data_IF_125743038597
#
_entry.id   IF_125743038597
#
_cell.length_a   1.000
_cell.length_b   1.000
_cell.length_c   1.000
_cell.angle_alpha   90.00
_cell.angle_beta   90.00
_cell.angle_gamma   90.00
#
_symmetry.space_group_name_H-M   'P 1'
#
loop_
_entity.id
_entity.type
_entity.pdbx_description
1 polymer ?
#
# COMPACT_ATOMS: atom_id res chain seq x y z
N UNK A 1 -22.75 -21.46 -28.73
CA UNK A 1 -23.09 -20.19 -27.92
C UNK A 1 -24.12 -19.58 -27.67
N UNK A 2 -25.18 -19.56 -26.43
CA UNK A 2 -26.67 -19.64 -26.65
C UNK A 2 -26.92 -18.02 -25.82
N UNK A 3 -26.97 -17.17 -26.94
CA UNK A 3 -28.11 -16.32 -26.62
C UNK A 3 -28.92 -16.24 -26.18
N UNK A 4 -30.28 -16.34 -25.05
CA UNK A 4 -31.24 -16.21 -24.38
C UNK A 4 -31.77 -15.13 -24.13
N UNK A 5 -33.14 -15.78 -24.21
CA UNK A 5 -34.08 -14.18 -23.56
C UNK A 5 -33.94 -14.52 -21.91
N UNK A 6 -34.67 -13.72 -21.17
CA UNK A 6 -34.68 -13.51 -19.88
C UNK A 6 -35.44 -14.97 -19.11
N UNK A 7 -36.35 -15.41 -19.85
CA UNK A 7 -36.89 -16.19 -18.89
C UNK A 7 -36.29 -18.20 -19.44
N UNK A 8 -35.82 -18.14 -20.48
CA UNK A 8 -34.91 -19.16 -21.06
C UNK A 8 -33.20 -19.43 -19.99
N UNK A 9 -33.06 -17.82 -19.72
CA UNK A 9 -31.91 -18.02 -18.96
C UNK A 9 -32.05 -17.99 -17.38
N UNK A 10 -33.38 -17.44 -16.98
CA UNK A 10 -33.54 -18.13 -15.52
C UNK A 10 -34.34 -19.57 -15.50
N UNK A 11 -34.19 -20.09 -16.49
CA UNK A 11 -34.49 -21.60 -16.26
C UNK A 11 -33.48 -22.44 -16.56
N UNK A 12 -32.34 -21.54 -17.18
CA UNK A 12 -30.98 -22.35 -17.14
C UNK A 12 -30.32 -22.09 -15.64
N UNK A 13 -30.18 -21.08 -15.18
CA UNK A 13 -29.96 -21.01 -13.74
C UNK A 13 -31.03 -21.45 -12.54
N UNK A 14 -32.22 -22.31 -13.24
CA UNK A 14 -33.10 -22.35 -11.97
C UNK A 14 -33.52 -21.57 -11.13
N UNK A 15 -33.86 -20.75 -11.35
CA UNK A 15 -34.07 -19.03 -11.05
C UNK A 15 -35.43 -18.55 -11.65
N UNK A 16 -35.99 -17.76 -10.47
CA UNK A 16 -37.58 -17.23 -11.09
C UNK A 16 -37.06 -15.98 -12.36
N UNK A 17 -37.90 -15.78 -13.23
CA UNK A 17 -37.59 -14.31 -13.92
C UNK A 17 -37.48 -13.16 -13.24
N UNK A 18 -37.80 -12.90 -12.09
CA UNK A 18 -38.34 -12.30 -11.11
C UNK A 18 -36.30 -11.77 -10.73
N UNK A 19 -35.30 -12.75 -10.40
CA UNK A 19 -34.44 -12.61 -9.93
C UNK A 19 -33.64 -11.94 -10.74
N UNK A 20 -33.88 -12.73 -12.14
CA UNK A 20 -32.70 -12.11 -13.53
C UNK A 20 -32.92 -10.73 -13.33
N UNK A 21 -34.59 -9.90 -13.84
CA UNK A 21 -34.53 -8.73 -13.77
C UNK A 21 -34.16 -8.05 -12.43
N UNK A 22 -34.25 -8.22 -11.12
CA UNK A 22 -33.21 -7.77 -10.28
C UNK A 22 -31.62 -7.63 -10.92
N UNK A 23 -31.08 -8.67 -10.77
CA UNK A 23 -29.52 -9.04 -11.57
C UNK A 23 -29.77 -7.88 -12.95
N UNK A 24 -30.50 -7.34 -13.61
CA UNK A 24 -30.44 -6.29 -14.73
C UNK A 24 -30.25 -5.48 -14.07
N UNK A 25 -30.98 -4.98 -12.92
CA UNK A 25 -31.12 -3.44 -12.19
C UNK A 25 -29.48 -3.92 -12.13
N UNK A 26 -29.34 -4.43 -11.33
CA UNK A 26 -27.71 -4.59 -10.43
C UNK A 26 -26.84 -4.45 -11.62
N UNK A 27 -26.60 -4.47 -12.81
CA UNK A 27 -25.73 -4.18 -13.77
C UNK A 27 -25.42 -5.65 -14.87
N UNK A 28 -26.57 -6.49 -14.63
CA UNK A 28 -25.95 -7.98 -15.45
C UNK A 28 -25.60 -7.04 -16.89
N UNK A 29 -25.20 -7.93 -17.66
CA UNK A 29 -24.70 -7.71 -18.93
C UNK A 29 -25.67 -8.23 -19.93
N UNK A 30 -26.30 -7.35 -20.42
CA UNK A 30 -27.27 -7.24 -21.40
C UNK A 30 -27.46 -6.58 -22.72
N UNK A 31 -27.74 -7.25 -23.77
CA UNK A 31 -28.02 -6.46 -24.95
C UNK A 31 -29.77 -5.98 -25.28
N UNK A 32 -29.55 -4.54 -24.53
CA UNK A 32 -31.21 -4.02 -24.98
C UNK A 32 -31.46 -3.32 -26.13
N UNK A 33 -32.36 -4.39 -26.68
CA UNK A 33 -32.35 -3.54 -28.25
C UNK A 33 -33.40 -2.03 -27.84
N UNK A 34 -33.45 -0.74 -27.40
CA UNK A 34 -33.71 0.11 -26.87
C UNK A 34 -34.98 0.52 -27.62
N UNK A 35 -36.07 -0.21 -27.50
CA UNK A 35 -37.30 0.31 -28.27
C UNK A 35 -38.37 -0.66 -28.03
N UNK A 36 -39.79 -0.40 -27.97
CA UNK A 36 -41.04 -1.09 -27.85
C UNK A 36 -40.77 -1.74 -28.72
N UNK A 37 -40.96 -3.51 -28.71
CA UNK A 37 -40.95 -4.36 -29.37
C UNK A 37 -39.85 -5.52 -29.96
N UNK A 38 -38.54 -4.97 -29.20
CA UNK A 38 -37.27 -5.77 -29.49
C UNK A 38 -37.18 -6.26 -28.12
N UNK A 39 -36.52 -7.85 -28.46
CA UNK A 39 -36.32 -8.92 -27.31
C UNK A 39 -35.10 -8.55 -26.69
N UNK A 40 -35.16 -9.01 -25.45
CA UNK A 40 -34.03 -8.89 -24.32
C UNK A 40 -33.24 -9.86 -24.90
N UNK A 41 -31.82 -9.51 -24.92
CA UNK A 41 -30.61 -10.99 -25.22
C UNK A 41 -29.37 -10.58 -24.10
N UNK A 42 -29.23 -11.83 -23.49
CA UNK A 42 -28.67 -12.36 -22.85
C UNK A 42 -27.69 -13.30 -22.98
N UNK A 43 -26.30 -13.01 -23.32
CA UNK A 43 -25.38 -13.87 -23.78
C UNK A 43 -25.59 -14.46 -21.98
N UNK A 44 -25.20 -16.30 -22.74
CA UNK A 44 -24.90 -16.83 -20.86
C UNK A 44 -24.01 -16.91 -20.57
N UNK A 45 -22.74 -16.85 -21.24
CA UNK A 45 -21.44 -16.54 -20.94
C UNK A 45 -20.81 -15.59 -20.08
N UNK A 46 -21.23 -14.42 -20.70
CA UNK A 46 -21.19 -13.02 -19.86
C UNK A 46 -21.59 -13.30 -18.68
N UNK A 47 -22.72 -13.84 -19.15
CA UNK A 47 -24.16 -13.00 -17.62
C UNK A 47 -23.69 -13.88 -16.70
N UNK A 48 -22.96 -15.41 -16.63
CA UNK A 48 -22.72 -16.60 -15.37
C UNK A 48 -21.48 -15.66 -15.30
N UNK A 49 -19.92 -15.68 -16.09
CA UNK A 49 -18.97 -15.24 -15.50
C UNK A 49 -19.14 -13.43 -14.58
N UNK A 50 -19.97 -12.77 -14.76
CA UNK A 50 -20.48 -11.48 -14.12
C UNK A 50 -20.88 -11.92 -13.14
N UNK A 51 -21.76 -12.77 -12.64
CA UNK A 51 -22.44 -13.55 -11.32
C UNK A 51 -21.54 -13.74 -10.72
N UNK A 52 -20.36 -14.53 -11.43
CA UNK A 52 -19.25 -15.39 -10.68
C UNK A 52 -18.64 -14.25 -10.07
N UNK A 53 -17.78 -13.11 -10.49
CA UNK A 53 -17.28 -11.90 -10.17
C UNK A 53 -17.91 -11.26 -9.31
N UNK A 54 -19.21 -10.98 -9.74
CA UNK A 54 -20.12 -10.15 -8.46
C UNK A 54 -19.91 -11.24 -7.08
N UNK A 55 -19.72 -12.55 -7.23
CA UNK A 55 -20.30 -13.12 -5.94
C UNK A 55 -18.99 -13.34 -4.94
N UNK A 56 -18.10 -12.85 -5.85
CA UNK A 56 -16.51 -13.13 -5.13
C UNK A 56 -15.89 -11.77 -5.18
N UNK A 57 -17.07 -10.55 -5.30
CA UNK A 57 -16.56 -9.30 -4.92
C UNK A 57 -17.04 -8.93 -3.81
N UNK A 58 -17.99 -9.90 -4.09
CA UNK A 58 -18.86 -9.40 -2.30
C UNK A 58 -18.41 -10.23 -1.27
N UNK A 59 -17.65 -11.70 -1.60
CA UNK A 59 -16.90 -11.91 -0.28
C UNK A 59 -15.99 -11.44 -0.16
N UNK A 60 -15.16 -11.00 -0.88
CA UNK A 60 -13.88 -10.33 -0.81
C UNK A 60 -14.24 -8.99 -0.25
N UNK A 61 -15.32 -8.55 -0.09
CA UNK A 61 -15.58 -7.13 0.66
C UNK A 61 -15.36 -6.05 -0.46
N UNK A 62 -15.52 -6.38 -1.69
CA UNK A 62 -14.97 -5.14 -2.96
C UNK A 62 -16.38 -4.73 -3.58
N UNK A 63 -17.48 -5.67 -2.68
CA UNK A 63 -18.65 -4.56 -4.25
C UNK A 63 -19.29 -3.55 -3.59
N UNK A 64 -18.93 -2.82 -3.84
CA UNK A 64 -19.83 -1.18 -4.12
C UNK A 64 -21.10 -1.42 -4.74
N UNK A 65 -21.69 -1.46 -3.59
CA UNK A 65 -23.36 -0.93 -4.17
C UNK A 65 -23.12 0.34 -4.30
N UNK A 66 -23.68 1.19 -5.32
CA UNK A 66 -23.79 2.68 -5.43
C UNK A 66 -24.62 3.25 -4.53
N UNK A 67 -25.15 2.05 -3.51
CA UNK A 67 -26.44 2.16 -2.70
C UNK A 67 -26.58 1.64 -0.93
N UNK A 68 -25.35 1.03 -0.98
CA UNK A 68 -24.91 -0.05 -0.26
C UNK A 68 -23.78 -0.41 0.58
N UNK A 69 -23.04 0.87 0.52
CA UNK A 69 -21.57 1.30 1.71
C UNK A 69 -22.14 0.43 2.86
N UNK A 70 -21.21 -0.42 4.11
CA UNK A 70 -21.65 -0.75 5.14
C UNK A 70 -22.33 0.22 6.09
N UNK A 71 -23.49 0.00 6.34
CA UNK A 71 -24.34 0.87 7.20
C UNK A 71 -23.80 0.14 8.94
N UNK A 72 -23.15 1.40 9.17
CA UNK A 72 -22.52 1.59 10.88
C UNK A 72 -24.22 0.72 11.59
N UNK A 73 -24.05 -0.46 12.45
CA UNK A 73 -24.89 -0.46 13.23
C UNK A 73 -25.71 -1.91 13.03
N UNK A 74 -25.46 -2.39 11.94
CA UNK A 74 -26.30 -3.53 11.33
C UNK A 74 -24.62 -4.75 11.73
N UNK A 75 -24.98 -6.31 12.35
CA UNK A 75 -24.32 -7.02 12.18
C UNK A 75 -23.23 -7.73 11.36
N UNK A 76 -23.68 -7.87 10.32
CA UNK A 76 -23.51 -7.79 8.97
C UNK A 76 -22.37 -6.99 8.06
N UNK A 77 -22.86 -5.45 8.19
CA UNK A 77 -22.04 -4.30 8.25
C UNK A 77 -20.86 -4.38 8.76
N UNK A 78 -20.87 -5.09 10.63
CA UNK A 78 -19.67 -4.23 11.38
C UNK A 78 -18.85 -5.59 11.19
N UNK A 79 -19.56 -7.02 10.63
CA UNK A 79 -18.45 -8.11 10.53
C UNK A 79 -17.95 -7.59 9.06
N UNK A 80 -18.37 -7.19 8.05
CA UNK A 80 -17.51 -6.58 6.93
C UNK A 80 -16.55 -5.37 6.94
N UNK A 81 -16.39 -4.58 7.95
CA UNK A 81 -15.55 -3.33 8.15
C UNK A 81 -14.90 -3.98 9.17
N UNK A 82 -15.18 -4.89 10.15
CA UNK A 82 -13.95 -5.70 10.83
C UNK A 82 -13.22 -6.66 9.58
N UNK A 83 -13.86 -7.56 8.90
CA UNK A 83 -12.65 -7.87 8.05
C UNK A 83 -11.96 -7.29 6.98
N UNK A 84 -12.41 -5.96 6.51
CA UNK A 84 -11.60 -5.22 5.88
C UNK A 84 -10.14 -4.96 6.85
N UNK A 85 -10.93 -4.22 8.09
CA UNK A 85 -9.60 -3.96 8.52
C UNK A 85 -8.86 -5.03 8.91
N UNK A 86 -8.81 -6.17 9.40
CA UNK A 86 -8.52 -6.99 9.29
C UNK A 86 -7.46 -7.31 8.46
N UNK A 87 -7.90 -7.76 7.32
CA UNK A 87 -6.69 -7.60 5.55
C UNK A 87 -6.13 -6.39 5.74
N UNK A 88 -6.36 -5.36 6.09
CA UNK A 88 -5.72 -4.14 6.49
C UNK A 88 -4.82 -4.07 7.12
N UNK A 89 -4.80 -4.53 8.25
CA UNK A 89 -3.76 -4.58 9.47
C UNK A 89 -2.44 -5.92 8.85
N UNK A 90 -3.19 -6.80 8.47
CA UNK A 90 -2.40 -8.09 7.87
C UNK A 90 -1.24 -7.58 6.81
N UNK A 91 -1.98 -7.10 5.52
CA UNK A 91 -1.45 -6.22 4.57
C UNK A 91 -0.21 -5.39 4.99
N UNK A 92 -0.44 -4.47 6.28
CA UNK A 92 0.63 -3.73 6.69
C UNK A 92 1.81 -4.14 7.26
N UNK A 93 1.72 -5.49 7.87
CA UNK A 93 2.33 -6.35 8.65
C UNK A 93 2.85 -7.33 7.66
N UNK A 94 2.43 -7.72 6.50
CA UNK A 94 3.35 -8.27 5.57
C UNK A 94 3.98 -7.13 4.89
N UNK A 95 3.89 -5.86 4.40
CA UNK A 95 4.69 -5.06 4.36
C UNK A 95 5.48 -4.39 5.09
N UNK A 96 5.40 -4.19 5.86
CA UNK A 96 6.08 -3.92 7.35
C UNK A 96 7.60 -5.14 7.33
N UNK A 97 7.36 -6.37 6.94
CA UNK A 97 8.00 -7.51 7.02
C UNK A 97 8.79 -7.83 5.67
N UNK A 98 8.42 -7.44 4.35
CA UNK A 98 8.99 -6.78 3.08
C UNK A 98 9.58 -5.21 3.21
N UNK A 99 9.92 -4.52 4.10
CA UNK A 99 10.60 -3.60 4.37
C UNK A 99 10.13 -2.12 3.52
N UNK A 100 9.08 -2.34 3.10
CA UNK A 100 7.76 -1.38 2.17
C UNK A 100 7.20 -0.34 3.21
N UNK A 101 7.20 -0.16 4.08
CA UNK A 101 6.73 0.72 5.08
C UNK A 101 7.65 0.84 6.15
N UNK A 102 6.95 1.90 6.87
CA UNK A 102 8.24 2.87 7.90
C UNK A 102 6.95 3.38 8.86
N UNK A 103 6.88 3.35 10.22
CA UNK A 103 6.34 4.44 11.35
C UNK A 103 6.59 5.76 10.81
N UNK A 104 5.68 6.20 11.10
CA UNK A 104 6.10 7.94 10.88
C UNK A 104 6.73 8.44 12.13
N UNK A 105 6.65 7.92 13.42
CA UNK A 105 7.45 8.31 14.71
C UNK A 105 8.97 7.60 14.51
N UNK A 106 9.07 6.32 13.33
CA UNK A 106 10.70 6.05 13.64
C UNK A 106 11.33 6.82 12.24
N UNK A 107 10.50 7.01 11.49
CA UNK A 107 11.23 7.83 10.43
C UNK A 107 11.51 9.47 10.72
N UNK A 108 10.61 9.78 11.80
CA UNK A 108 10.80 11.27 12.57
C UNK A 108 12.17 11.27 13.20
N UNK A 109 12.38 10.58 14.19
CA UNK A 109 13.86 10.30 15.03
C UNK A 109 14.72 9.83 13.82
N UNK A 110 14.33 9.06 12.45
CA UNK A 110 15.36 9.05 11.85
C UNK A 110 15.94 10.02 11.22
N UNK A 111 15.26 11.11 10.81
CA UNK A 111 15.21 13.04 10.30
C UNK A 111 15.98 13.38 11.63
N UNK A 112 15.14 13.48 12.24
CA UNK A 112 16.33 14.13 13.69
C UNK A 112 17.55 14.37 13.79
N UNK A 113 18.00 12.47 13.74
CA UNK A 113 19.50 12.36 13.80
C UNK A 113 20.17 12.68 12.77
N UNK A 114 19.43 12.38 11.59
CA UNK A 114 20.11 13.06 10.36
C UNK A 114 20.75 14.14 10.67
N UNK A 115 19.38 15.18 11.00
CA UNK A 115 19.76 16.87 11.10
C UNK A 115 21.08 17.07 11.68
N UNK A 116 20.85 16.29 13.22
CA UNK A 116 21.54 16.60 13.91
C UNK A 116 23.24 16.25 13.51
N UNK A 117 23.39 15.09 12.98
CA UNK A 117 24.61 14.76 12.63
C UNK A 117 25.56 16.28 11.43
N UNK A 118 24.45 16.43 10.23
CA UNK A 118 24.63 17.56 9.20
C UNK A 118 24.56 18.52 10.02
N UNK A 119 23.99 19.25 10.69
CA UNK A 119 24.00 20.50 11.93
C UNK A 119 25.35 20.65 12.05
N UNK A 120 26.10 19.20 13.15
CA UNK A 120 27.14 19.48 14.03
C UNK A 120 28.40 19.47 13.15
N UNK A 121 28.54 18.66 11.85
CA UNK A 121 29.70 18.85 10.82
C UNK A 121 29.47 20.70 10.48
N UNK A 122 28.18 21.14 9.65
CA UNK A 122 28.35 22.35 9.32
C UNK A 122 28.95 23.62 10.59
N UNK A 123 28.85 22.96 11.79
CA UNK A 123 29.10 24.20 12.93
C UNK A 123 31.10 23.90 12.82
N UNK A 124 31.28 23.22 12.49
CA UNK A 124 32.95 22.82 12.72
C UNK A 124 33.32 23.58 11.39
N UNK A 125 32.59 24.21 10.44
CA UNK A 125 32.92 24.33 8.70
C UNK A 125 33.89 25.86 9.40
N UNK A 126 33.16 26.55 10.11
CA UNK A 126 34.18 27.89 10.04
C UNK A 126 35.99 27.13 10.73
N UNK A 127 35.90 26.50 12.26
CA UNK A 127 36.93 26.27 12.34
C UNK A 127 38.06 25.50 11.68
N UNK A 128 37.47 24.74 10.50
CA UNK A 128 37.94 23.96 9.67
C UNK A 128 38.90 25.03 8.31
N UNK A 129 38.00 25.97 8.09
CA UNK A 129 38.66 26.55 7.02
C UNK A 129 39.02 28.24 7.23
N UNK A 130 38.71 28.44 8.73
CA UNK A 130 39.92 29.96 8.91
C UNK A 130 40.75 30.19 8.70
N UNK A 131 41.78 29.52 9.48
CA UNK A 131 43.03 29.41 8.57
C UNK A 131 43.78 29.96 7.31
N UNK A 132 43.12 28.83 6.71
CA UNK A 132 43.39 28.79 4.81
C UNK A 132 42.71 29.72 4.26
N UNK A 133 41.24 30.45 4.70
CA UNK A 133 40.78 31.82 4.14
C UNK A 133 40.91 32.93 4.72
N UNK A 134 41.61 33.07 6.32
CA UNK A 134 42.36 34.11 6.26
C UNK A 134 43.64 34.36 5.55
N UNK A 135 43.96 33.28 5.49
CA UNK A 135 45.60 33.57 4.70
C UNK A 135 45.65 34.04 3.23
N UNK A 136 44.14 33.64 2.32
CA UNK A 136 43.99 34.12 0.91
C UNK A 136 43.02 35.51 0.78
N UNK A 137 43.57 35.97 -0.25
CA UNK A 137 43.34 37.38 -0.88
C UNK A 137 42.64 37.37 -1.66
N UNK A 138 42.26 36.59 -2.56
CA UNK A 138 41.35 35.91 -3.45
C UNK A 138 39.79 35.53 -3.31
N UNK A 139 39.04 35.90 -3.60
CA UNK A 139 37.61 35.81 -3.60
C UNK A 139 37.34 34.50 -4.12
N UNK A 140 37.80 34.03 -4.90
CA UNK A 140 37.30 32.75 -5.31
C UNK A 140 38.09 31.73 -4.85
N UNK A 141 39.22 31.54 -4.54
CA UNK A 141 40.35 30.68 -3.71
C UNK A 141 39.38 30.36 -2.05
N UNK A 142 39.16 31.55 -1.94
CA UNK A 142 38.58 31.28 -0.20
C UNK A 142 36.61 30.80 -0.31
N UNK A 143 35.98 30.72 -1.37
CA UNK A 143 34.89 30.27 -1.63
C UNK A 143 35.01 28.82 -2.05
N UNK A 144 36.04 28.80 -2.94
CA UNK A 144 36.45 27.15 -3.46
C UNK A 144 37.00 26.59 -1.98
N UNK A 145 37.70 26.64 -1.16
CA UNK A 145 37.93 26.19 0.38
C UNK A 145 36.66 25.67 0.82
N UNK A 146 35.97 26.71 1.25
CA UNK A 146 34.79 26.47 1.67
C UNK A 146 33.14 25.71 1.13
N UNK A 147 33.39 25.88 -0.01
CA UNK A 147 32.64 24.89 -0.61
C UNK A 147 33.30 23.70 -0.94
N UNK A 148 34.59 23.06 -0.87
CA UNK A 148 35.47 21.82 -0.69
C UNK A 148 34.79 21.30 0.62
N UNK A 149 34.88 22.07 1.63
CA UNK A 149 34.81 21.75 2.90
C UNK A 149 32.78 21.20 3.19
N UNK A 150 32.36 22.17 2.56
CA UNK A 150 30.87 21.86 2.36
C UNK A 150 30.38 20.61 1.95
N UNK A 151 31.12 20.14 0.85
CA UNK A 151 31.54 19.06 -0.24
C UNK A 151 31.66 17.71 0.81
N UNK A 152 33.02 17.86 1.59
CA UNK A 152 33.09 16.85 1.99
C UNK A 152 32.67 16.29 3.81
N UNK A 153 31.82 17.35 3.86
CA UNK A 153 30.85 17.41 5.10
C UNK A 153 29.65 15.98 4.14
N UNK A 154 28.82 16.67 3.15
CA UNK A 154 28.01 16.76 2.52
C UNK A 154 28.12 14.82 2.22
N UNK A 155 29.67 14.16 1.48
CA UNK A 155 29.80 13.21 1.60
C UNK A 155 29.75 12.46 2.57
N UNK A 156 30.32 12.79 3.72
CA UNK A 156 30.67 12.01 5.14
C UNK A 156 29.53 11.72 6.12
N UNK A 157 28.60 12.55 5.83
CA UNK A 157 26.97 12.67 6.21
C UNK A 157 26.57 11.27 5.17
N UNK A 158 26.76 11.43 3.69
CA UNK A 158 26.14 9.93 3.21
C UNK A 158 26.65 8.62 3.41
N UNK A 159 27.77 8.92 4.18
CA UNK A 159 28.50 7.69 4.29
C UNK A 159 28.16 7.08 5.73
N UNK A 160 27.95 8.01 6.73
CA UNK A 160 27.36 7.81 7.73
C UNK A 160 25.71 7.41 7.63
N UNK A 161 25.27 8.00 6.80
CA UNK A 161 23.32 7.90 7.04
C UNK A 161 23.60 5.88 5.53
N UNK A 162 24.49 6.00 4.77
CA UNK A 162 24.37 4.65 4.47
C UNK A 162 25.00 3.33 5.34
N UNK A 163 25.80 3.64 6.52
CA UNK A 163 26.54 2.85 7.23
C UNK A 163 25.35 2.45 8.56
N UNK A 164 24.31 3.49 9.07
CA UNK A 164 23.29 3.41 9.76
C UNK A 164 22.38 2.80 8.97
N UNK A 165 21.83 3.14 8.02
CA UNK A 165 20.48 1.84 7.03
C UNK A 165 21.26 0.96 7.18
N UNK A 166 22.52 0.22 6.81
CA UNK A 166 23.13 -0.87 6.76
C UNK A 166 23.30 -1.55 8.34
N UNK A 167 23.28 -0.61 9.23
CA UNK A 167 23.36 -1.62 10.62
C UNK A 167 21.66 -1.80 11.21
N UNK A 168 20.94 -1.24 10.84
CA UNK A 168 19.80 -0.91 11.18
C UNK A 168 19.05 -2.48 10.58
N UNK A 169 19.26 -2.51 9.44
CA UNK A 169 19.02 -3.97 8.45
C UNK A 169 19.77 -4.72 9.12
N UNK A 170 21.01 -4.67 9.32
CA UNK A 170 21.49 -5.96 10.00
C UNK A 170 20.95 -6.08 11.23
N UNK A 171 20.64 -5.38 12.21
CA UNK A 171 20.17 -5.41 13.70
C UNK A 171 18.85 -6.23 13.62
N UNK A 172 17.92 -5.75 12.88
CA UNK A 172 16.60 -6.15 12.27
C UNK A 172 16.70 -7.80 12.11
N UNK A 173 17.48 -7.66 11.19
CA UNK A 173 17.55 -9.99 10.76
C UNK A 173 17.96 -10.71 12.19
N UNK A 174 18.71 -10.20 12.94
CA UNK A 174 19.18 -10.62 14.06
C UNK A 174 17.88 -10.80 15.40
N UNK A 175 17.06 -9.80 15.04
CA UNK A 175 15.91 -10.19 16.01
C UNK A 175 15.06 -10.73 15.43
N UNK A 176 14.97 -11.00 14.21
CA UNK A 176 13.95 -11.84 13.46
C UNK A 176 14.22 -13.23 13.60
N UNK A 177 15.94 -13.61 13.59
CA UNK A 177 16.02 -14.46 13.53
C UNK A 177 15.92 -15.19 15.53
N UNK A 178 16.30 -14.42 16.41
CA UNK A 178 16.10 -14.38 17.24
C UNK A 178 14.72 -14.66 18.15
N UNK A 179 13.69 -14.21 17.61
CA UNK A 179 11.91 -14.41 17.58
C UNK A 179 11.76 -15.89 17.02
N UNK A 180 12.55 -16.32 15.88
CA UNK A 180 12.13 -17.92 15.09
C UNK A 180 12.93 -18.72 16.08
N UNK A 181 14.11 -18.27 16.85
CA UNK A 181 14.46 -19.14 17.57
C UNK A 181 13.74 -19.79 18.79
N UNK A 182 13.25 -18.44 19.60
CA UNK A 182 12.61 -18.66 20.63
C UNK A 182 11.06 -19.64 20.34
N UNK A 183 10.66 -19.01 19.26
CA UNK A 183 9.03 -20.14 18.76
C UNK A 183 9.46 -21.33 18.66
N UNK A 184 10.10 -21.57 18.02
CA UNK A 184 11.11 -23.25 17.68
C UNK A 184 11.51 -23.63 19.41
N UNK A 185 12.20 -23.07 20.08
CA UNK A 185 12.21 -23.40 21.71
C UNK A 185 11.09 -23.74 22.09
N UNK A 186 9.59 -22.93 22.02
CA UNK A 186 8.53 -22.95 22.58
C UNK A 186 7.50 -24.57 22.65
N UNK A 187 8.36 -25.00 21.28
CA UNK A 187 7.23 -25.88 20.35
C UNK A 187 7.69 -27.60 21.18
N UNK A 188 8.77 -27.45 21.38
CA UNK A 188 9.57 -28.50 22.20
C UNK A 188 9.36 -29.02 24.02
N UNK A 189 8.61 -28.68 24.43
CA UNK A 189 8.50 -28.86 25.70
C UNK A 189 6.87 -29.68 26.33
#
# INVERSE_FOLDING_TARGET
MAEVNRNEFARIMGYSPKWVSDLIKEGLPHQSGGGRGKPLIIETDKAIQWIIDREIKKQVGQYEKEHSAPKVGTKDGEDLLLTAAKRRKAEIEAQKAEETVMDLGDLAQFLYMVGNLFGSELDGIGARTALEVASEHEPAKCKNTIDREARRIRTSTADHLSSFVAEYLAKRSRDDQSEAIEECSAVGN
#
